data_IF_828833079822
#
_entry.id   IF_828833079822
#
_cell.length_a   1.000
_cell.length_b   1.000
_cell.length_c   1.000
_cell.angle_alpha   90.00
_cell.angle_beta   90.00
_cell.angle_gamma   90.00
#
_symmetry.space_group_name_H-M   'P 1'
#
loop_
_entity.id
_entity.type
_entity.pdbx_description
1 polymer ?
#
# COMPACT_ATOMS: atom_id res chain seq x y z
N UNK A 1 -3.29 -20.88 -7.21
CA UNK A 1 -2.24 -19.98 -7.64
C UNK A 1 -2.77 -18.50 -6.75
N UNK A 2 -3.53 -18.07 -5.50
CA UNK A 2 -3.54 -16.91 -5.02
C UNK A 2 -2.45 -16.15 -3.99
N UNK A 3 -1.79 -16.96 -3.44
CA UNK A 3 -1.23 -16.75 -2.50
C UNK A 3 0.90 -15.93 -2.69
N UNK A 4 1.19 -16.61 -3.62
CA UNK A 4 2.18 -16.10 -4.47
C UNK A 4 2.13 -14.65 -5.05
N UNK A 5 1.18 -14.73 -5.90
CA UNK A 5 1.11 -13.05 -6.71
C UNK A 5 0.77 -12.04 -5.15
N UNK A 6 -0.17 -12.55 -4.50
CA UNK A 6 -0.22 -11.49 -2.98
C UNK A 6 1.26 -11.31 -2.53
N UNK A 7 1.91 -12.38 -1.99
CA UNK A 7 3.31 -12.04 -1.75
C UNK A 7 4.10 -11.21 -2.66
N UNK A 8 4.48 -11.40 -3.49
CA UNK A 8 5.20 -10.72 -5.08
C UNK A 8 4.68 -9.01 -4.59
N UNK A 9 3.49 -8.76 -4.71
CA UNK A 9 2.70 -7.37 -4.67
C UNK A 9 3.30 -6.30 -3.27
N UNK A 10 3.26 -7.67 -2.13
CA UNK A 10 3.53 -6.73 -1.00
C UNK A 10 4.99 -6.54 -0.69
N UNK A 11 6.26 -7.43 -1.73
CA UNK A 11 7.26 -7.27 -1.40
C UNK A 11 7.64 -5.69 -2.96
N UNK A 12 6.69 -5.79 -3.83
CA UNK A 12 7.07 -4.76 -4.93
C UNK A 12 6.14 -3.46 -4.30
N UNK A 13 5.33 -3.21 -3.41
CA UNK A 13 5.03 -2.41 -2.83
C UNK A 13 5.78 -1.94 -1.40
N UNK A 14 6.46 -2.57 -0.75
CA UNK A 14 7.25 -2.34 -0.22
C UNK A 14 9.45 -2.02 -0.52
N UNK A 15 9.52 -2.09 -1.73
CA UNK A 15 10.55 -1.51 -2.75
C UNK A 15 10.23 -0.40 -3.01
N UNK A 16 8.83 -0.01 -3.23
CA UNK A 16 8.28 1.34 -4.26
C UNK A 16 8.17 2.12 -2.40
N UNK A 17 7.55 1.71 -1.38
CA UNK A 17 7.47 2.64 -0.72
C UNK A 17 9.07 3.30 0.42
N UNK A 18 9.81 2.04 0.15
CA UNK A 18 11.33 2.61 0.70
C UNK A 18 12.01 3.81 -0.17
N UNK A 19 11.97 3.82 -1.69
CA UNK A 19 12.03 4.73 -2.53
C UNK A 19 11.43 6.15 -1.83
N UNK A 20 9.95 6.45 -1.22
CA UNK A 20 9.65 7.45 -0.91
C UNK A 20 8.90 7.40 0.36
N UNK A 21 9.85 8.54 1.23
CA UNK A 21 9.40 8.86 2.26
C UNK A 21 7.80 8.81 2.88
N UNK A 22 7.35 9.71 1.82
CA UNK A 22 5.77 10.24 2.12
C UNK A 22 4.46 8.81 1.81
N UNK A 23 5.26 7.98 1.10
CA UNK A 23 4.49 6.76 0.81
C UNK A 23 4.60 5.91 2.52
N UNK A 24 6.14 5.54 2.65
CA UNK A 24 6.57 5.21 3.75
C UNK A 24 5.83 5.38 5.05
N UNK A 25 5.97 6.97 5.17
CA UNK A 25 5.37 7.36 6.40
C UNK A 25 3.50 6.71 6.61
N UNK A 26 3.14 6.64 5.75
CA UNK A 26 1.68 6.37 5.75
C UNK A 26 1.52 4.81 5.93
N UNK A 27 2.21 4.00 5.07
CA UNK A 27 2.18 2.65 5.32
C UNK A 27 2.38 2.28 6.92
N UNK A 28 3.83 2.79 7.41
CA UNK A 28 3.87 2.49 9.11
C UNK A 28 3.04 3.03 10.03
N UNK A 29 1.84 3.99 9.39
CA UNK A 29 0.69 4.63 10.61
C UNK A 29 0.16 3.58 10.30
N UNK A 30 -0.31 2.98 8.73
CA UNK A 30 -1.39 2.25 8.75
C UNK A 30 -0.98 0.51 9.41
N UNK A 31 0.34 0.62 9.72
CA UNK A 31 0.76 -0.44 10.57
C UNK A 31 0.78 -0.59 11.77
N UNK A 32 0.65 0.28 12.40
CA UNK A 32 0.33 0.83 13.76
C UNK A 32 -0.47 0.75 14.21
N UNK A 33 -1.81 1.21 13.41
CA UNK A 33 -3.40 0.73 13.43
C UNK A 33 -4.22 -0.16 13.02
N UNK A 34 -3.79 -0.63 12.14
CA UNK A 34 -4.18 -2.06 11.21
C UNK A 34 -3.35 -2.60 10.38
N UNK A 35 -2.90 -4.05 10.84
CA UNK A 35 -1.61 -4.38 9.84
C UNK A 35 -2.72 -4.83 8.25
N UNK A 36 -3.45 -5.10 8.44
CA UNK A 36 -4.50 -5.38 7.27
C UNK A 36 -4.70 -4.21 5.98
N UNK A 37 -4.66 -3.03 6.68
CA UNK A 37 -4.80 -1.75 6.14
C UNK A 37 -3.84 -1.72 5.53
N UNK A 38 -2.40 -1.77 6.40
CA UNK A 38 -0.99 -1.72 5.97
C UNK A 38 -1.07 -2.36 4.76
N UNK A 39 -1.41 -3.65 4.50
CA UNK A 39 -0.72 -4.79 2.98
C UNK A 39 -2.17 -4.56 2.11
N UNK A 40 -3.32 -3.92 2.73
CA UNK A 40 -3.96 -3.60 1.14
C UNK A 40 -3.08 -2.60 0.68
N UNK A 41 -2.54 -1.69 1.36
CA UNK A 41 -1.91 -0.07 1.23
C UNK A 41 -0.66 -0.78 -0.26
N UNK A 42 -0.04 -1.37 0.64
CA UNK A 42 1.29 -2.49 -0.39
C UNK A 42 0.89 -2.45 -1.39
N UNK A 43 -0.05 -3.69 -1.67
CA UNK A 43 -1.03 -3.81 -2.88
C UNK A 43 -1.17 -3.21 -3.80
N UNK A 44 -1.95 -1.91 -3.01
CA UNK A 44 -2.26 -0.36 -4.12
C UNK A 44 -1.06 -0.09 -4.81
N UNK A 45 -0.12 0.37 -3.59
CA UNK A 45 1.26 0.94 -4.15
C UNK A 45 2.00 0.14 -5.45
N UNK A 46 1.89 -1.06 -5.15
CA UNK A 46 2.57 -2.06 -6.08
C UNK A 46 1.95 -2.09 -7.20
N UNK A 47 0.55 -1.72 -7.11
CA UNK A 47 -0.37 -1.90 -9.01
C UNK A 47 -0.35 0.01 -9.17
N UNK A 48 -0.54 0.66 -8.67
CA UNK A 48 0.09 2.30 -8.79
C UNK A 48 1.51 2.61 -8.64
N UNK A 49 2.13 2.63 -9.95
CA UNK A 49 3.37 3.01 -8.97
C UNK A 49 3.72 4.07 -9.53
N UNK A 50 2.90 4.82 -10.72
CA UNK A 50 2.93 6.26 -10.54
C UNK A 50 2.16 7.15 -10.28
N UNK A 51 0.94 6.45 -8.96
CA UNK A 51 0.59 7.23 -7.84
C UNK A 51 1.41 8.02 -7.05
N UNK A 52 0.62 9.45 -7.54
CA UNK A 52 1.13 10.81 -6.44
C UNK A 52 0.55 10.87 -5.48
N UNK A 53 -0.29 11.17 -5.23
CA UNK A 53 -1.80 11.06 -4.36
C UNK A 53 -2.06 9.58 -4.28
N UNK A 54 -2.43 9.16 -2.50
CA UNK A 54 -2.84 7.60 -2.68
C UNK A 54 -3.80 8.54 -1.45
N UNK A 55 -5.30 8.18 -1.38
CA UNK A 55 -6.37 8.28 -0.14
C UNK A 55 -6.57 7.46 0.13
N UNK A 56 -7.54 7.66 1.12
CA UNK A 56 -8.87 6.24 0.99
C UNK A 56 -9.97 6.97 0.82
N UNK A 57 -10.94 6.21 0.24
CA UNK A 57 -12.28 6.79 -0.38
C UNK A 57 -13.08 7.20 0.84
N UNK A 58 -14.01 8.26 1.04
CA UNK A 58 -14.48 8.47 1.98
C UNK A 58 -15.39 7.11 2.52
N UNK A 59 -16.17 6.67 1.70
CA UNK A 59 -16.38 5.11 2.68
C UNK A 59 -15.26 4.06 3.56
N UNK A 60 -13.88 4.97 3.49
CA UNK A 60 -12.69 3.82 3.81
C UNK A 60 -12.59 3.16 3.55
N UNK A 61 -13.35 2.03 2.43
CA UNK A 61 -13.26 0.31 2.04
C UNK A 61 -11.90 0.48 1.16
N UNK A 62 -11.68 1.20 0.52
CA UNK A 62 -10.25 0.95 -0.89
C UNK A 62 -9.56 2.33 -1.04
N UNK A 63 -7.94 2.39 -1.47
CA UNK A 63 -7.84 3.27 -1.83
C UNK A 63 -7.70 3.55 -2.94
N UNK A 64 -7.69 5.27 -3.36
CA UNK A 64 -7.53 5.59 -4.52
C UNK A 64 -6.60 7.14 -5.09
N UNK A 65 -6.45 7.16 -6.16
CA UNK A 65 -5.06 8.05 -6.52
C UNK A 65 -6.03 9.22 -7.15
#
# INVERSE_FOLDING_TARGET
>A
MGIFKKANLKNKGLKVINKHSGKKKVYEAYLKINPSIADKYLEFVAKNLDAVYITWDDKKQRFTT
#
